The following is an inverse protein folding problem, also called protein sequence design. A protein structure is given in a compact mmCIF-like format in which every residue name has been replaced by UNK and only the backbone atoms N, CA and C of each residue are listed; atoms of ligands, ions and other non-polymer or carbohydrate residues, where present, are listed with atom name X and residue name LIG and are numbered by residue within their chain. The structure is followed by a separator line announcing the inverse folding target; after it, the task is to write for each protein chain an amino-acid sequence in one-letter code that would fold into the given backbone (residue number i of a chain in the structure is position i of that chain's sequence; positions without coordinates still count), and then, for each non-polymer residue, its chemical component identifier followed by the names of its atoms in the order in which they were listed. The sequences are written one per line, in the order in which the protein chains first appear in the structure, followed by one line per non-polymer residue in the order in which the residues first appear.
data_IF_611729450357
#
_entry.id   IF_611729450357
#
_cell.length_a   1.000
_cell.length_b   1.000
_cell.length_c   1.000
_cell.angle_alpha   90.00
_cell.angle_beta   90.00
_cell.angle_gamma   90.00
#
_symmetry.space_group_name_H-M   'P 1'
#
loop_
_entity.id
_entity.type
_entity.pdbx_description
1 polymer ?
#
# COMPACT_ATOMS: atom_id res chain seq x y z
N UNK A 1 -19.55 -8.69 -22.00
CA UNK A 1 -19.89 -8.40 -20.36
C UNK A 1 -18.54 -7.44 -20.24
N UNK A 2 -19.24 -5.99 -19.46
CA UNK A 2 -17.99 -5.79 -18.59
C UNK A 2 -16.63 -6.37 -17.88
N UNK A 3 -15.16 -6.66 -18.28
CA UNK A 3 -14.49 -6.93 -17.52
C UNK A 3 -14.59 -7.34 -16.30
N UNK A 4 -14.63 -8.24 -15.06
CA UNK A 4 -15.04 -8.26 -13.86
C UNK A 4 -13.66 -7.50 -13.18
N UNK A 5 -12.88 -8.01 -13.98
CA UNK A 5 -11.55 -7.20 -13.53
C UNK A 5 -10.51 -6.80 -14.49
N UNK A 6 -9.56 -5.73 -14.36
CA UNK A 6 -8.38 -5.32 -14.72
C UNK A 6 -6.85 -5.84 -14.54
N UNK A 7 -6.31 -6.11 -15.68
CA UNK A 7 -4.63 -6.61 -15.36
C UNK A 7 -4.02 -5.17 -15.91
N UNK A 8 -2.97 -4.81 -14.83
CA UNK A 8 -1.76 -3.75 -15.24
C UNK A 8 -0.19 -4.47 -14.67
N UNK A 9 0.63 -4.52 -16.06
CA UNK A 9 1.76 -5.03 -16.38
C UNK A 9 2.73 -3.91 -15.53
N UNK A 10 2.87 -4.63 -14.09
CA UNK A 10 4.29 -4.38 -13.38
C UNK A 10 5.48 -5.01 -13.61
N UNK A 11 6.43 -4.24 -13.72
CA UNK A 11 7.98 -5.26 -13.90
C UNK A 11 8.59 -5.71 -12.82
N UNK A 12 7.78 -5.42 -11.42
CA UNK A 12 8.57 -6.44 -10.06
C UNK A 12 7.51 -7.56 -9.88
N UNK A 13 6.08 -6.84 -10.23
CA UNK A 13 4.75 -7.92 -9.49
C UNK A 13 4.49 -8.25 -10.65
N UNK A 14 4.52 -8.62 -11.92
CA UNK A 14 4.64 -9.11 -13.10
C UNK A 14 2.99 -8.83 -13.18
N UNK A 15 2.09 -9.61 -13.50
CA UNK A 15 0.25 -8.99 -13.41
C UNK A 15 -0.43 -8.77 -12.12
N UNK A 16 -0.56 -7.19 -12.02
CA UNK A 16 -1.21 -7.00 -11.08
C UNK A 16 -3.01 -6.65 -11.37
N UNK A 17 -3.71 -7.86 -11.04
CA UNK A 17 -5.12 -7.78 -10.86
C UNK A 17 -5.70 -6.56 -10.48
N UNK A 18 -6.81 -5.76 -10.55
CA UNK A 18 -6.89 -4.85 -10.21
C UNK A 18 -8.61 -5.17 -10.20
N UNK A 19 -9.65 -5.22 -8.99
CA UNK A 19 -10.65 -5.54 -8.56
C UNK A 19 -11.66 -3.97 -9.00
N UNK A 20 -12.74 -4.90 -9.31
CA UNK A 20 -13.86 -3.85 -9.15
C UNK A 20 -13.78 -2.07 -8.25
N UNK A 21 -13.67 -2.49 -7.29
CA UNK A 21 -13.51 -1.20 -6.20
C UNK A 21 -12.19 -0.19 -6.64
N UNK A 22 -11.07 -1.33 -6.57
CA UNK A 22 -9.72 -0.33 -7.28
C UNK A 22 -9.84 0.43 -8.65
N UNK A 23 -10.75 -0.75 -9.70
CA UNK A 23 -11.06 0.57 -10.76
C UNK A 23 -11.84 1.57 -11.01
N UNK A 24 -12.64 1.17 -9.75
CA UNK A 24 -13.56 2.27 -9.73
C UNK A 24 -12.71 3.76 -8.87
N UNK A 25 -11.66 3.70 -8.13
CA UNK A 25 -10.65 4.88 -7.45
C UNK A 25 -9.04 4.95 -8.49
N UNK A 26 -9.32 4.29 -9.49
CA UNK A 26 -7.49 4.47 -9.50
C UNK A 26 -7.32 5.28 -11.18
N UNK A 27 -8.78 5.38 -11.81
CA UNK A 27 -8.58 6.19 -12.82
C UNK A 27 -9.13 7.87 -12.24
N UNK A 28 -8.85 7.79 -11.08
CA UNK A 28 -9.46 9.24 -10.33
C UNK A 28 -8.15 10.48 -10.15
N UNK A 29 -8.50 11.45 -10.82
CA UNK A 29 -7.48 12.53 -10.93
C UNK A 29 -6.71 12.17 -9.69
N UNK A 30 -6.86 12.25 -8.75
CA UNK A 30 -6.25 12.04 -7.33
C UNK A 30 -5.18 11.36 -7.21
N UNK A 31 -5.92 10.02 -7.82
CA UNK A 31 -4.75 8.84 -8.13
C UNK A 31 -3.91 8.99 -9.18
N UNK A 32 -4.45 9.40 -10.84
CA UNK A 32 -3.79 9.45 -11.73
C UNK A 32 -2.10 10.80 -11.47
N UNK A 33 -2.66 11.61 -10.91
CA UNK A 33 -1.44 12.49 -10.26
C UNK A 33 -0.21 11.73 -9.69
N UNK A 34 -0.39 10.63 -9.17
CA UNK A 34 0.68 10.06 -8.76
C UNK A 34 1.94 9.39 -9.63
N UNK A 35 1.42 9.43 -10.71
CA UNK A 35 2.11 9.29 -12.07
C UNK A 35 3.20 10.38 -12.25
N UNK A 36 2.87 11.49 -12.10
CA UNK A 36 4.08 12.76 -11.68
C UNK A 36 4.98 12.82 -10.53
N UNK A 37 4.36 12.12 -9.40
CA UNK A 37 5.42 12.03 -8.22
C UNK A 37 6.45 10.55 -8.33
N UNK A 38 7.92 11.50 -8.45
CA UNK A 38 8.34 10.64 -8.39
C UNK A 38 9.18 9.81 -6.59
N UNK A 39 8.83 8.32 -6.87
CA UNK A 39 9.36 7.86 -5.01
C UNK A 39 10.20 8.35 -4.74
N UNK A 40 11.10 8.54 -5.17
CA UNK A 40 12.73 9.35 -4.62
C UNK A 40 13.04 10.34 -4.60
N UNK A 41 12.41 11.41 -5.25
CA UNK A 41 12.20 12.70 -5.44
C UNK A 41 13.62 13.05 -6.19
N UNK A 42 14.74 13.48 -5.77
CA UNK A 42 16.00 14.15 -6.51
C UNK A 42 16.78 12.67 -6.89
N UNK A 43 16.86 11.27 -6.23
CA UNK A 43 17.43 10.71 -6.17
C UNK A 43 17.95 10.19 -7.69
N UNK A 44 17.37 10.46 -8.47
CA UNK A 44 17.75 10.24 -10.28
C UNK A 44 18.95 10.91 -10.41
N UNK A 45 19.16 11.80 -9.86
CA UNK A 45 20.58 12.79 -10.37
C UNK A 45 21.72 11.76 -9.85
N UNK A 46 21.57 10.82 -8.57
CA UNK A 46 22.49 10.34 -8.50
C UNK A 46 22.35 8.57 -8.81
N UNK A 47 21.01 8.21 -9.10
CA UNK A 47 20.61 7.08 -9.68
C UNK A 47 20.26 6.70 -10.76
N UNK A 48 20.47 6.96 -11.90
CA UNK A 48 19.53 7.55 -13.21
C UNK A 48 18.43 6.83 -13.54
N UNK A 49 18.29 5.63 -12.50
CA UNK A 49 16.84 4.52 -13.28
C UNK A 49 16.23 4.47 -12.47
N UNK A 50 16.37 5.59 -10.92
CA UNK A 50 15.30 6.21 -10.37
C UNK A 50 14.05 6.86 -10.09
N UNK A 51 13.46 6.42 -11.74
CA UNK A 51 12.60 7.76 -12.25
C UNK A 51 11.18 7.21 -12.18
N UNK A 52 11.21 5.94 -10.95
CA UNK A 52 9.60 5.50 -10.85
C UNK A 52 8.66 6.31 -9.87
N UNK A 53 7.52 6.37 -10.09
CA UNK A 53 6.66 7.36 -9.42
C UNK A 53 6.15 6.46 -7.81
N UNK A 54 5.62 7.37 -7.52
CA UNK A 54 4.29 6.63 -6.42
C UNK A 54 2.77 6.07 -7.10
N UNK A 55 2.70 6.00 -8.36
CA UNK A 55 1.83 5.26 -9.17
C UNK A 55 1.72 3.76 -9.16
N UNK A 56 3.34 3.37 -9.62
CA UNK A 56 3.10 1.87 -9.65
C UNK A 56 3.85 1.29 -8.43
N UNK A 57 4.00 1.84 -7.26
CA UNK A 57 4.31 1.58 -5.85
C UNK A 57 2.92 1.78 -5.27
N UNK A 58 1.77 2.32 -5.62
CA UNK A 58 0.52 2.32 -5.20
C UNK A 58 0.31 0.93 -5.34
N UNK A 59 0.18 0.67 -6.70
CA UNK A 59 -0.10 -0.56 -7.63
C UNK A 59 0.44 -1.50 -7.02
N UNK A 60 1.44 -1.43 -6.45
CA UNK A 60 2.32 -2.38 -5.81
C UNK A 60 1.45 -2.96 -4.23
N UNK A 61 1.63 -2.07 -3.44
CA UNK A 61 1.29 -1.99 -2.25
C UNK A 61 -0.14 -2.74 -2.41
N UNK A 62 -1.20 -2.18 -3.55
CA UNK A 62 -2.39 -2.96 -3.60
C UNK A 62 -2.11 -4.51 -3.64
N UNK A 63 -1.15 -4.57 -4.87
CA UNK A 63 -1.28 -6.09 -5.14
C UNK A 63 -0.65 -7.09 -3.54
N UNK A 64 -0.03 -6.61 -3.29
CA UNK A 64 0.46 -7.34 -2.00
C UNK A 64 -0.35 -7.29 -0.74
N UNK A 65 -1.07 -6.51 -0.59
CA UNK A 65 -2.20 -6.31 0.26
C UNK A 65 -3.10 -7.39 -0.17
N UNK A 66 -3.58 -7.67 -1.54
CA UNK A 66 -4.17 -8.75 -2.24
C UNK A 66 -3.83 -10.02 -2.05
N UNK A 67 -2.45 -9.90 -1.63
CA UNK A 67 -2.07 -11.29 -1.66
C UNK A 67 -1.99 -11.60 -0.28
N UNK A 68 -1.65 -11.06 1.16
CA UNK A 68 -2.36 -11.14 2.13
C UNK A 68 -2.92 -11.91 2.54
N UNK A 69 -4.50 -10.58 1.86
CA UNK A 69 -6.03 -11.09 2.83
C UNK A 69 -6.27 -12.54 1.62
N UNK A 70 -5.79 -12.62 0.79
CA UNK A 70 -5.87 -13.83 0.70
C UNK A 70 -5.60 -14.90 1.27
N UNK A 71 -4.31 -15.00 1.57
CA UNK A 71 -3.80 -16.18 2.17
C UNK A 71 -3.53 -16.24 4.00
N UNK A 72 -4.45 -14.83 4.22
CA UNK A 72 -4.86 -15.20 5.91
C UNK A 72 -6.08 -15.80 5.61
N UNK A 73 -7.34 -15.52 4.80
CA UNK A 73 -8.63 -16.08 4.61
C UNK A 73 -8.01 -17.81 4.35
N UNK A 74 -7.64 -18.30 3.24
CA UNK A 74 -6.88 -19.70 3.04
C UNK A 74 -6.37 -20.04 4.13
N UNK A 75 -5.91 -19.62 5.20
CA UNK A 75 -4.77 -20.51 6.32
C UNK A 75 -5.83 -20.17 7.25
N UNK A 76 -7.30 -19.70 7.21
CA UNK A 76 -8.20 -19.60 8.47
C UNK A 76 -8.13 -18.56 9.62
N UNK A 77 -6.82 -17.86 9.12
CA UNK A 77 -6.48 -16.69 10.51
C UNK A 77 -7.54 -15.57 10.27
N UNK A 78 -7.60 -15.06 9.02
CA UNK A 78 -8.98 -13.88 9.18
C UNK A 78 -10.16 -14.38 8.39
N UNK A 79 -11.76 -14.06 9.02
CA UNK A 79 -12.78 -13.92 8.06
C UNK A 79 -12.63 -12.46 8.36
N UNK A 80 -13.02 -11.87 6.47
CA UNK A 80 -13.05 -10.82 6.52
C UNK A 80 -14.53 -10.75 5.21
N UNK A 81 -15.37 -9.88 6.14
CA UNK A 81 -16.21 -9.70 5.02
C UNK A 81 -15.98 -8.95 4.05
N UNK A 82 -16.75 -8.69 3.12
CA UNK A 82 -16.42 -7.80 1.32
C UNK A 82 -15.86 -6.23 1.65
N UNK A 83 -16.58 -5.67 2.58
CA UNK A 83 -16.33 -4.40 2.72
C UNK A 83 -15.28 -4.34 3.74
N UNK A 84 -15.16 -5.43 4.75
CA UNK A 84 -13.48 -4.88 4.79
C UNK A 84 -12.23 -5.16 3.94
N UNK A 85 -12.39 -6.42 3.67
CA UNK A 85 -11.37 -6.92 2.39
C UNK A 85 -10.88 -5.32 1.44
N UNK A 86 -12.34 -5.01 0.88
CA UNK A 86 -12.01 -3.83 -0.36
C UNK A 86 -11.65 -2.59 0.64
N UNK A 87 -12.19 -2.53 1.53
CA UNK A 87 -11.47 -1.30 2.56
C UNK A 87 -9.49 -1.00 2.76
N UNK A 88 -9.33 -2.68 3.09
CA UNK A 88 -7.63 -3.04 3.56
C UNK A 88 -6.86 -2.52 2.09
N UNK A 89 -7.89 -3.15 1.16
CA UNK A 89 -7.04 -2.92 -0.20
C UNK A 89 -6.54 -1.24 -0.62
N UNK A 90 -7.91 -0.76 -0.64
CA UNK A 90 -7.92 0.34 -1.03
C UNK A 90 -7.41 1.35 -0.19
N UNK A 91 -7.02 0.78 1.20
CA UNK A 91 -6.47 1.43 2.21
C UNK A 91 -4.77 1.40 1.26
N UNK A 92 -4.33 0.70 1.15
CA UNK A 92 -3.08 0.28 0.84
C UNK A 92 -2.58 0.61 -0.49
N UNK A 93 -3.94 0.89 -1.30
CA UNK A 93 -3.86 1.52 -2.63
C UNK A 93 -3.53 3.23 -2.77
N UNK A 94 -4.22 3.81 -1.45
CA UNK A 94 -4.22 5.06 -1.21
C UNK A 94 -3.71 5.61 -0.08
N UNK A 95 -2.30 4.99 0.63
CA UNK A 95 -1.81 5.53 1.48
C UNK A 95 -1.05 6.29 1.17
N UNK A 96 -0.70 6.43 0.09
CA UNK A 96 -0.03 7.71 -0.88
C UNK A 96 -0.57 8.46 -1.50
N UNK A 97 -1.89 8.87 -1.27
CA UNK A 97 -2.82 9.94 -1.67
C UNK A 97 -2.52 11.41 -1.64
N UNK A 98 -1.57 11.57 -0.60
CA UNK A 98 -1.19 12.78 0.63
C UNK A 98 -0.37 12.99 -0.71
N UNK A 99 0.84 12.56 -0.89
CA UNK A 99 2.41 12.89 -1.50
C UNK A 99 2.23 13.74 -2.40
N UNK A 100 3.03 14.75 -2.70
CA UNK A 100 3.65 15.79 -3.63
C UNK A 100 4.35 15.71 -4.17
N UNK A 101 4.95 16.73 -5.55
CA UNK A 101 6.53 16.70 -5.67
C UNK A 101 7.49 17.13 -4.70
N UNK A 102 8.12 15.98 -4.55
CA UNK A 102 9.63 16.57 -3.20
C UNK A 102 9.21 16.43 -1.45
N UNK A 103 8.00 16.31 -1.31
CA UNK A 103 7.08 15.86 -0.33
C UNK A 103 7.51 16.40 0.84
N UNK A 104 8.77 15.63 1.70
CA UNK A 104 8.89 15.92 2.93
C UNK A 104 10.26 16.93 2.60
N UNK A 105 10.95 17.59 1.59
CA UNK A 105 11.76 18.52 1.74
C UNK A 105 10.99 19.91 1.02
N UNK A 106 9.57 19.57 0.94
CA UNK A 106 8.37 20.23 0.80
C UNK A 106 7.90 20.75 1.81
N UNK A 107 8.09 19.88 2.82
CA UNK A 107 7.22 19.96 4.32
C UNK A 107 7.83 20.34 5.38
N UNK A 108 9.08 20.48 5.04
CA UNK A 108 10.30 21.10 5.66
C UNK A 108 10.34 22.56 5.37
N UNK A 109 10.01 23.27 3.92
CA UNK A 109 9.98 24.39 3.53
C UNK A 109 8.27 24.88 4.01
N UNK A 110 7.81 24.23 5.20
CA UNK A 110 6.32 24.97 5.45
C UNK A 110 5.54 24.16 4.68
N UNK A 111 5.40 23.52 3.64
CA UNK A 111 3.47 23.10 2.88
C UNK A 111 3.34 22.10 3.61
N UNK A 112 1.97 21.70 4.02
CA UNK A 112 0.97 21.18 4.47
C UNK A 112 2.03 19.64 4.68
N UNK A 113 1.61 18.79 5.66
CA UNK A 113 1.86 17.43 6.06
C UNK A 113 1.11 16.45 4.46
N UNK A 114 1.79 15.47 4.02
CA UNK A 114 0.89 14.70 3.22
C UNK A 114 0.24 14.36 4.14
N UNK A 115 -0.20 13.83 5.40
CA UNK A 115 -1.22 13.46 5.41
C UNK A 115 -2.85 14.28 5.44
N UNK A 116 -2.56 15.85 6.06
CA UNK A 116 -3.82 16.86 5.77
C UNK A 116 -4.37 16.82 4.12
N UNK A 117 -3.23 16.29 3.56
CA UNK A 117 -3.56 16.19 1.89
C UNK A 117 -4.21 15.22 1.47
N UNK A 118 -3.43 13.84 2.33
CA UNK A 118 -4.34 12.51 2.32
C UNK A 118 -6.06 13.26 2.73
N UNK A 119 -6.51 13.15 3.58
CA UNK A 119 -7.48 13.70 4.40
C UNK A 119 -8.38 14.67 3.27
N UNK A 120 -8.07 15.84 2.60
CA UNK A 120 -8.78 16.38 1.41
C UNK A 120 -8.67 15.49 0.52
N UNK A 121 -7.77 14.75 -0.28
CA UNK A 121 -8.13 13.65 -1.30
C UNK A 121 -9.34 12.72 -1.40
N UNK A 122 -9.15 12.23 -0.03
CA UNK A 122 -10.31 11.61 0.36
C UNK A 122 -11.80 11.87 0.87
N UNK A 123 -11.54 13.31 1.06
CA UNK A 123 -12.90 14.30 1.82
C UNK A 123 -13.26 14.65 0.66
N UNK A 124 -13.05 15.45 -0.83
CA UNK A 124 -13.28 15.60 -1.73
C UNK A 124 -13.05 15.46 -3.48
N UNK A 125 -13.73 15.88 -4.47
CA UNK A 125 -13.41 15.59 -5.31
C UNK A 125 -13.83 14.36 -6.06
N UNK A 126 -13.27 13.92 -7.54
CA UNK A 126 -13.89 12.75 -7.58
C UNK A 126 -13.54 11.44 -6.67
N UNK A 127 -12.71 10.92 -6.34
CA UNK A 127 -12.19 10.03 -5.56
C UNK A 127 -12.96 9.68 -4.52
N UNK A 128 -13.58 10.92 -3.62
CA UNK A 128 -14.83 11.05 -3.05
C UNK A 128 -15.81 10.79 -2.97
N UNK A 129 -16.21 10.98 -4.29
CA UNK A 129 -17.33 10.31 -4.66
C UNK A 129 -17.46 8.68 -4.98
N UNK A 130 -16.21 8.49 -5.80
CA UNK A 130 -16.12 7.25 -6.35
C UNK A 130 -16.42 6.59 -4.22
N UNK A 131 -15.46 6.75 -3.90
CA UNK A 131 -15.48 5.95 -2.18
C UNK A 131 -16.65 6.40 -1.74
N UNK A 132 -17.79 7.04 -1.64
CA UNK A 132 -18.88 7.28 -1.34
C UNK A 132 -20.09 6.12 -2.06
N UNK A 133 -19.97 5.85 -3.19
CA UNK A 133 -20.32 4.87 -4.09
C UNK A 133 -20.14 3.66 -3.66
N UNK A 134 -19.04 3.39 -3.24
CA UNK A 134 -18.34 2.43 -2.87
C UNK A 134 -18.36 1.73 -1.18
N UNK A 135 -19.43 2.98 -0.71
CA UNK A 135 -19.59 2.39 1.17
C UNK A 135 -18.22 2.41 1.75
N UNK A 136 -17.30 3.41 1.24
CA UNK A 136 -15.96 3.59 2.01
C UNK A 136 -15.82 4.76 2.44
N UNK A 137 -15.78 5.47 3.69
CA UNK A 137 -16.25 6.19 3.86
C UNK A 137 -14.73 6.63 4.22
N UNK A 138 -13.88 7.80 4.20
CA UNK A 138 -12.79 8.37 4.12
C UNK A 138 -12.26 8.62 5.92
N UNK A 139 -13.26 9.03 6.55
CA UNK A 139 -12.77 8.17 8.11
C UNK A 139 -11.72 7.07 8.05
N UNK A 140 -12.87 6.16 7.24
CA UNK A 140 -12.33 4.49 7.90
C UNK A 140 -10.93 4.42 7.05
N UNK A 141 -10.80 4.91 6.02
CA UNK A 141 -9.44 4.79 5.08
C UNK A 141 -8.51 5.67 6.00
N UNK A 142 -8.57 6.56 6.19
CA UNK A 142 -7.70 7.51 6.89
C UNK A 142 -7.12 6.83 8.06
N UNK A 143 -7.91 6.00 9.00
CA UNK A 143 -7.79 5.66 10.21
C UNK A 143 -6.94 4.00 9.54
N UNK A 144 -6.85 3.69 8.53
CA UNK A 144 -6.17 2.51 8.13
C UNK A 144 -4.29 2.94 7.64
N UNK A 145 -5.10 4.04 7.38
CA UNK A 145 -3.71 4.36 6.43
C UNK A 145 -2.37 5.33 7.60
N UNK A 146 -2.93 5.92 8.19
CA UNK A 146 -2.55 6.67 9.72
C UNK A 146 -2.96 5.70 11.05
N UNK A 147 -1.23 5.83 11.29
CA UNK A 147 -0.92 5.08 12.63
C UNK A 147 -1.28 6.35 14.20
N UNK A 148 -1.49 5.46 15.18
CA UNK A 148 -1.69 4.13 15.92
C UNK A 148 -3.16 3.47 15.04
N UNK A 149 -3.86 2.24 14.62
CA UNK A 149 -5.11 1.76 14.68
C UNK A 149 -4.94 0.67 15.23
N UNK A 150 -6.31 0.51 16.10
CA UNK A 150 -6.68 -0.28 16.70
C UNK A 150 -7.46 -1.61 16.19
N UNK A 151 -7.43 -1.68 14.43
CA UNK A 151 -7.85 -2.75 13.68
C UNK A 151 -7.01 -3.47 13.53
N UNK A 152 -6.84 -4.94 13.92
CA UNK A 152 -5.87 -5.84 14.14
C UNK A 152 -5.18 -5.87 12.72
N UNK A 153 -5.80 -5.52 11.10
CA UNK A 153 -5.33 -5.93 10.13
C UNK A 153 -4.71 -4.22 9.91
N UNK A 154 -4.75 -3.23 10.65
CA UNK A 154 -3.99 -1.91 10.12
C UNK A 154 -2.98 -1.56 9.96
N UNK A 155 -2.09 -2.84 10.36
CA UNK A 155 -0.54 -3.62 10.56
C UNK A 155 0.09 -3.54 9.03
N UNK A 156 -1.07 -4.20 7.97
CA UNK A 156 -0.66 -4.29 6.92
C UNK A 156 -0.27 -3.31 5.81
N UNK A 157 -0.96 -2.45 6.35
CA UNK A 157 -1.04 -0.56 5.23
C UNK A 157 0.40 -0.29 6.16
N UNK A 158 0.26 -0.03 7.79
CA UNK A 158 0.21 0.69 8.43
C UNK A 158 1.35 0.22 9.69
N UNK A 159 2.31 -0.32 9.69
CA UNK A 159 2.94 -1.19 10.67
C UNK A 159 4.77 -1.30 10.67
N UNK A 160 4.99 -1.92 11.67
CA UNK A 160 6.40 -2.18 11.26
C UNK A 160 6.94 -2.92 10.28
N UNK A 161 6.38 -3.99 9.42
CA UNK A 161 6.51 -4.79 8.70
C UNK A 161 4.82 -4.67 7.68
N UNK A 162 4.86 -3.95 6.72
CA UNK A 162 3.43 -3.67 5.68
C UNK A 162 3.95 -3.84 4.44
N UNK A 163 2.83 -3.37 3.66
CA UNK A 163 2.92 -3.53 2.23
C UNK A 163 3.86 -2.56 1.54
N UNK A 164 3.73 -1.59 2.13
CA UNK A 164 4.36 -0.20 1.70
C UNK A 164 6.17 -0.36 1.26
N UNK A 165 6.53 -1.02 2.94
CA UNK A 165 7.99 -1.56 3.22
C UNK A 165 8.32 -2.01 1.77
N UNK A 166 7.55 -3.26 2.01
CA UNK A 166 7.81 -4.60 1.18
C UNK A 166 7.68 -4.06 -0.35
N UNK A 167 7.09 -3.41 -0.81
CA UNK A 167 6.91 -2.93 -2.83
C UNK A 167 8.25 -1.63 -2.74
N UNK A 168 8.21 -0.48 -1.55
CA UNK A 168 8.97 0.18 -1.81
C UNK A 168 10.32 0.33 -1.84
N UNK A 169 10.89 -1.15 -1.04
CA UNK A 169 12.40 -1.60 -0.81
C UNK A 169 12.86 -2.45 -1.68
N UNK A 170 12.12 -2.98 -2.25
CA UNK A 170 11.70 -4.14 -3.37
C UNK A 170 12.29 -3.20 -5.27
N UNK A 171 11.05 -2.16 -5.01
CA UNK A 171 11.26 -1.72 -6.25
C UNK A 171 12.47 -0.20 -5.77
N UNK A 172 12.44 0.16 -5.16
CA UNK A 172 13.65 1.38 -5.15
C UNK A 172 15.20 0.53 -4.90
N UNK A 173 15.41 -1.21 -4.68
CA UNK A 173 15.99 -1.68 -4.75
C UNK A 173 16.54 -2.11 -6.58
N UNK A 174 15.71 -2.54 -7.34
CA UNK A 174 15.11 -3.14 -8.39
C UNK A 174 15.45 -1.77 -9.22
N UNK A 175 14.89 -0.33 -8.76
CA UNK A 175 15.50 0.81 -9.78
C UNK A 175 16.50 1.50 -9.95
N UNK A 176 16.62 1.52 -8.50
CA UNK A 176 18.42 2.47 -8.23
C UNK A 176 19.57 1.36 -8.99
N UNK A 177 19.40 -0.16 -8.85
CA UNK A 177 20.43 -0.92 -9.71
C UNK A 177 20.93 -1.52 -8.22
N UNK A 178 20.65 -1.03 -6.61
CA UNK A 178 21.64 -1.51 -5.39
C UNK A 178 21.11 -2.88 -4.91
N UNK A 179 21.15 -3.58 -4.94
CA UNK A 179 20.25 -4.89 -4.23
C UNK A 179 20.78 -4.98 -2.79
N UNK A 180 20.00 -4.17 -2.14
CA UNK A 180 19.94 -4.66 -0.71
C UNK A 180 19.62 -5.97 -0.62
N UNK A 181 19.48 -6.95 0.69
CA UNK A 181 19.87 -8.55 0.63
C UNK A 181 18.33 -8.95 0.06
N UNK A 182 18.41 -10.05 -1.78
CA UNK A 182 17.26 -10.13 -2.29
C UNK A 182 16.12 -10.38 -0.95
N UNK A 183 15.48 -9.69 -0.70
CA UNK A 183 14.04 -9.76 0.16
C UNK A 183 12.86 -10.84 -0.40
N UNK A 184 12.92 -11.78 -0.05
CA UNK A 184 12.23 -12.96 -0.05
C UNK A 184 10.70 -12.59 0.42
N UNK A 185 10.06 -11.63 -0.54
CA UNK A 185 8.73 -11.39 -0.26
C UNK A 185 7.89 -12.17 -0.11
N UNK A 186 7.97 -13.19 -1.11
CA UNK A 186 6.90 -14.38 -0.97
C UNK A 186 7.28 -15.25 0.09
N UNK A 187 8.20 -15.37 0.90
CA UNK A 187 8.46 -16.17 2.42
C UNK A 187 7.67 -15.69 3.06
N UNK A 188 7.74 -14.08 3.28
CA UNK A 188 7.34 -12.98 4.30
C UNK A 188 5.72 -13.13 4.70
N UNK A 189 5.35 -12.65 2.89
CA UNK A 189 3.67 -12.99 2.81
C UNK A 189 3.15 -13.87 3.11
N UNK A 190 3.68 -15.50 3.10
CA UNK A 190 3.17 -16.52 2.99
C UNK A 190 3.66 -17.11 4.79
N UNK A 191 4.30 -16.40 5.38
CA UNK A 191 4.64 -16.65 7.07
C UNK A 191 3.90 -15.43 7.54
N UNK A 192 2.92 -14.53 7.17
CA UNK A 192 2.25 -14.06 8.04
C UNK A 192 1.06 -14.39 8.53
N UNK A 193 0.42 -14.05 9.71
CA UNK A 193 -0.44 -14.39 10.51
C UNK A 193 -1.04 -13.61 11.45
N UNK A 194 -2.01 -13.72 11.95
CA UNK A 194 -2.97 -13.33 13.37
C UNK A 194 -2.29 -13.15 14.75
N UNK A 195 -2.05 -12.74 15.04
CA UNK A 195 -1.42 -13.67 17.02
C UNK A 195 -2.01 -12.21 17.64
N UNK A 196 -2.44 -12.75 18.88
CA UNK A 196 -1.92 -11.63 19.92
C UNK A 196 -0.90 -10.56 20.36
N UNK A 197 -1.04 -9.46 20.08
CA UNK A 197 -0.54 -8.33 20.47
C UNK A 197 0.42 -8.77 22.02
N UNK A 198 1.17 -7.39 22.22
CA UNK A 198 1.99 -7.42 23.52
C UNK A 198 0.43 -6.63 24.77
N UNK A 199 -0.60 -5.98 23.83
CA UNK A 199 -1.89 -5.45 24.52
C UNK A 199 -3.00 -6.55 24.86
N UNK A 200 -2.77 -7.42 23.87
CA UNK A 200 -3.92 -8.62 24.28
C UNK A 200 -4.61 -8.82 23.22
N UNK A 201 -4.29 -7.37 21.92
CA UNK A 201 -5.50 -7.29 20.79
C UNK A 201 -5.14 -7.91 19.86
N UNK A 202 -5.58 -8.83 19.16
CA UNK A 202 -5.08 -9.28 17.94
C UNK A 202 -4.35 -8.54 16.56
N UNK A 203 -3.35 -8.70 16.18
CA UNK A 203 -2.29 -8.16 15.04
C UNK A 203 -1.54 -8.68 14.41
N UNK A 204 -1.41 -7.97 13.25
CA UNK A 204 -0.74 -8.81 11.94
C UNK A 204 0.87 -9.34 12.91
N UNK A 205 1.09 -10.23 12.86
CA UNK A 205 2.00 -10.98 13.35
C UNK A 205 2.99 -11.82 11.76
N UNK A 206 4.40 -12.67 12.50
CA UNK A 206 4.75 -13.58 11.99
C UNK A 206 5.25 -14.62 11.85
N UNK A 207 4.90 -15.72 11.30
CA UNK A 207 5.48 -17.22 12.05
C UNK A 207 6.80 -17.09 11.92
N UNK A 208 7.37 -17.88 12.79
CA UNK A 208 9.09 -18.06 13.30
C UNK A 208 9.79 -18.39 12.01
N UNK A 209 8.92 -19.48 11.43
CA UNK A 209 9.50 -20.15 10.14
C UNK A 209 10.22 -18.91 9.04
N UNK A 210 9.27 -18.09 9.06
CA UNK A 210 9.32 -16.47 8.33
C UNK A 210 10.54 -15.40 8.63
N UNK A 211 11.10 -15.69 10.28
CA UNK A 211 12.12 -14.40 10.96
C UNK A 211 13.49 -14.14 10.21
N UNK A 212 13.91 -15.42 9.27
CA UNK A 212 15.05 -15.69 8.80
C UNK A 212 15.06 -14.52 7.38
N UNK A 213 13.94 -14.44 6.64
CA UNK A 213 13.51 -13.38 5.79
C UNK A 213 13.33 -12.63 6.20
N UNK A 214 12.74 -12.04 7.59
CA UNK A 214 12.34 -10.25 8.00
C UNK A 214 14.11 -9.84 8.27
N UNK A 215 15.05 -10.96 8.72
CA UNK A 215 16.16 -10.65 9.23
C UNK A 215 17.01 -10.11 7.63
N UNK A 216 17.01 -10.83 6.91
CA UNK A 216 17.39 -10.46 5.25
C UNK A 216 17.10 -8.58 5.17
N UNK A 217 15.97 -8.41 5.53
CA UNK A 217 14.98 -7.25 5.02
C UNK A 217 16.02 -5.78 5.34
#
# INVERSE_FOLDING_TARGET
MPSRFEIVRDPLWNNIRLDPEALAVVDTPAVQRLRYIRQLGHAFLVYPGATHSRFEHALGAYHLARRVLSQLEEAGDARLDAADRACLKLAALLHDIGHYPFSHALEEAGLPHHEVLAERQLSSGALAARLAELGMPAGRLLSLIQSPCAEPLAGLVSGSLDVDKLDYLSRDAWMCGVPYGVIDVDRLLTSLTIAAGPDGRAALALHEKGLAALESL
#
